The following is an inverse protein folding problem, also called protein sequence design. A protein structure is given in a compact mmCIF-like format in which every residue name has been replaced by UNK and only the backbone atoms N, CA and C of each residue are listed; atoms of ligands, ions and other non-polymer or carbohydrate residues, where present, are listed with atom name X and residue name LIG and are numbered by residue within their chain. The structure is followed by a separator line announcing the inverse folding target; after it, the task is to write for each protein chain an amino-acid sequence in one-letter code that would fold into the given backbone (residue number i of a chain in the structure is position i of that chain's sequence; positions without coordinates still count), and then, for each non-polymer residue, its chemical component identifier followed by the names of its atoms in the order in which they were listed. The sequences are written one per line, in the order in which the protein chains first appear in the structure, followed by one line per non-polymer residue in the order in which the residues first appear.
data_IF_631754127739
#
_entry.id   IF_631754127739
#
_cell.length_a   1.000
_cell.length_b   1.000
_cell.length_c   1.000
_cell.angle_alpha   90.00
_cell.angle_beta   90.00
_cell.angle_gamma   90.00
#
_symmetry.space_group_name_H-M   'P 1'
#
loop_
_entity.id
_entity.type
_entity.pdbx_description
1 polymer ?
#
# COMPACT_ATOMS: atom_id res chain seq x y z
N UNK A 1 33.42 -5.74 -19.91
CA UNK A 1 32.24 -5.83 -20.86
C UNK A 1 31.49 -4.42 -19.87
N UNK A 2 31.66 -3.16 -19.22
CA UNK A 2 30.66 -2.65 -18.69
C UNK A 2 29.63 -2.06 -19.45
N UNK A 3 28.41 -2.87 -19.09
CA UNK A 3 27.35 -2.19 -19.81
C UNK A 3 26.99 -0.54 -19.05
N UNK A 4 27.49 0.02 -19.96
CA UNK A 4 26.91 1.69 -19.73
C UNK A 4 25.01 1.39 -19.26
N UNK A 5 24.99 1.37 -17.99
CA UNK A 5 23.43 1.40 -17.92
C UNK A 5 22.53 2.93 -18.31
N UNK A 6 22.46 3.01 -19.15
CA UNK A 6 21.33 4.61 -19.70
C UNK A 6 20.74 4.77 -18.27
N UNK A 7 21.01 5.69 -17.05
CA UNK A 7 20.61 6.17 -16.41
C UNK A 7 18.83 6.72 -16.71
N UNK A 8 17.78 5.73 -15.67
CA UNK A 8 16.96 6.61 -15.93
C UNK A 8 15.99 7.44 -14.80
N UNK A 9 16.75 8.87 -14.97
CA UNK A 9 16.31 9.83 -14.53
C UNK A 9 15.90 10.44 -15.17
N UNK A 10 14.79 11.31 -13.90
CA UNK A 10 13.00 11.96 -14.67
C UNK A 10 13.84 13.25 -13.65
N UNK A 11 13.25 14.51 -14.81
CA UNK A 11 13.15 16.23 -14.25
C UNK A 11 11.83 16.18 -13.59
N UNK A 12 11.67 16.56 -12.34
CA UNK A 12 10.31 16.76 -11.93
C UNK A 12 10.35 18.55 -11.15
N UNK A 13 9.31 19.02 -11.52
CA UNK A 13 8.84 20.25 -10.87
C UNK A 13 7.90 19.76 -9.17
N UNK A 14 8.91 20.08 -8.85
CA UNK A 14 8.20 20.04 -7.00
C UNK A 14 8.23 21.29 -6.26
N UNK A 15 7.15 22.05 -5.60
CA UNK A 15 6.66 23.10 -5.27
C UNK A 15 7.25 24.36 -5.90
N UNK A 16 7.46 24.10 -7.34
CA UNK A 16 8.21 25.47 -8.40
C UNK A 16 9.19 24.87 -8.12
N UNK A 17 10.25 24.03 -7.64
CA UNK A 17 12.20 23.51 -7.88
C UNK A 17 12.03 22.48 -8.68
N UNK A 18 12.66 23.19 -9.42
CA UNK A 18 12.79 21.28 -10.74
C UNK A 18 13.93 20.77 -9.66
N UNK A 19 13.60 19.66 -9.51
CA UNK A 19 14.41 18.53 -8.78
C UNK A 19 14.66 17.13 -9.82
N UNK A 20 16.10 16.54 -9.86
CA UNK A 20 16.18 15.38 -10.56
C UNK A 20 15.70 14.26 -9.87
N UNK A 21 15.15 12.92 -9.83
CA UNK A 21 15.11 11.89 -9.39
C UNK A 21 15.39 10.89 -10.46
N UNK A 22 16.48 9.74 -9.90
CA UNK A 22 16.73 8.47 -10.88
C UNK A 22 16.41 7.56 -9.97
N UNK A 23 16.01 6.79 -10.43
CA UNK A 23 15.10 5.50 -9.89
C UNK A 23 15.98 4.08 -9.36
N UNK A 24 17.49 4.61 -10.33
CA UNK A 24 18.45 3.50 -10.35
C UNK A 24 19.36 3.98 -9.76
N UNK A 25 19.85 4.82 -8.47
CA UNK A 25 20.40 5.23 -7.41
C UNK A 25 19.92 4.40 -6.39
N UNK A 26 20.72 3.79 -5.24
CA UNK A 26 20.66 3.37 -4.18
C UNK A 26 19.98 4.26 -2.97
N UNK A 27 20.37 4.68 -2.88
CA UNK A 27 20.05 6.45 -1.81
C UNK A 27 19.29 7.27 -2.52
N UNK A 28 17.94 7.17 -1.16
CA UNK A 28 16.27 8.47 -1.87
C UNK A 28 17.41 9.86 -1.20
N UNK A 29 16.52 10.61 -2.36
CA UNK A 29 17.55 12.04 -2.01
C UNK A 29 16.84 12.65 -0.90
N UNK A 30 17.34 13.69 0.02
CA UNK A 30 16.32 14.50 1.28
C UNK A 30 15.23 14.84 1.12
N UNK A 31 15.17 15.52 -0.28
CA UNK A 31 13.37 16.51 -0.45
C UNK A 31 12.65 15.42 -0.82
N UNK A 32 12.94 14.14 -0.67
CA UNK A 32 11.89 12.67 -0.90
C UNK A 32 11.86 12.20 0.33
N UNK A 33 13.38 11.83 1.22
CA UNK A 33 13.10 11.45 2.18
C UNK A 33 12.12 11.95 3.74
N UNK A 34 12.72 12.99 3.98
CA UNK A 34 12.16 13.94 4.91
C UNK A 34 10.68 13.99 4.79
N UNK A 35 10.31 13.96 3.66
CA UNK A 35 8.70 14.21 2.99
C UNK A 35 7.99 13.07 2.84
N UNK A 36 8.43 12.33 2.25
CA UNK A 36 7.45 10.74 1.81
C UNK A 36 6.40 10.65 3.10
N UNK A 37 6.88 10.76 4.46
CA UNK A 37 5.58 10.44 5.27
C UNK A 37 4.64 11.26 5.49
N UNK A 38 4.92 12.95 5.24
CA UNK A 38 4.29 13.57 5.89
C UNK A 38 3.39 13.95 4.67
N UNK A 39 3.62 13.84 2.91
CA UNK A 39 3.35 14.54 1.91
C UNK A 39 1.62 14.09 2.11
N UNK A 40 1.04 14.44 1.38
CA UNK A 40 -0.63 14.22 0.93
C UNK A 40 -1.21 14.76 1.86
N UNK A 41 -0.69 15.45 3.23
CA UNK A 41 -1.15 16.10 4.48
C UNK A 41 -1.15 14.66 5.57
N UNK A 42 -0.96 14.05 5.84
CA UNK A 42 -0.43 12.92 6.20
C UNK A 42 -0.33 13.37 8.02
N UNK A 43 -1.69 13.02 9.12
CA UNK A 43 -1.64 13.83 10.25
C UNK A 43 -0.95 13.08 11.29
N UNK A 44 0.03 11.93 11.15
CA UNK A 44 0.43 11.24 12.20
C UNK A 44 2.30 11.65 11.99
N UNK A 45 3.27 11.80 12.69
CA UNK A 45 4.30 11.84 12.69
C UNK A 45 5.48 10.69 12.58
N UNK A 46 4.92 9.42 13.10
CA UNK A 46 4.92 8.41 12.43
C UNK A 46 4.27 7.12 12.29
N UNK A 47 4.77 5.95 11.41
CA UNK A 47 3.60 5.25 10.87
C UNK A 47 3.37 4.32 12.47
N UNK A 48 2.54 3.57 12.11
CA UNK A 48 1.64 2.80 13.53
C UNK A 48 2.68 1.24 13.12
N UNK A 49 3.01 1.58 14.69
CA UNK A 49 3.98 0.27 15.35
C UNK A 49 3.32 -1.15 14.75
N UNK A 50 4.25 -2.12 14.28
CA UNK A 50 4.62 -2.95 13.89
C UNK A 50 3.05 -4.12 14.21
N UNK A 51 3.91 -4.27 15.67
CA UNK A 51 2.99 -4.82 16.83
C UNK A 51 1.76 -4.08 17.05
N UNK A 52 1.82 -2.61 16.87
CA UNK A 52 0.03 -2.27 16.90
C UNK A 52 -1.09 -3.01 16.24
N UNK A 53 -0.51 -2.48 15.09
CA UNK A 53 -0.95 -2.80 13.38
C UNK A 53 -0.98 -5.02 13.14
N UNK A 54 -0.08 -5.56 13.62
CA UNK A 54 0.09 -6.97 13.30
C UNK A 54 -1.96 -7.58 14.40
N UNK A 55 -1.52 -6.48 15.48
CA UNK A 55 -2.38 -7.04 16.95
C UNK A 55 -3.90 -6.49 16.26
N UNK A 56 -4.15 -5.30 15.54
CA UNK A 56 -5.56 -5.10 15.52
C UNK A 56 -5.89 -5.59 13.62
N UNK A 57 -5.05 -6.19 12.83
CA UNK A 57 -4.83 -6.72 11.57
C UNK A 57 -5.87 -8.61 11.87
N UNK A 58 -5.10 -8.82 12.83
CA UNK A 58 -5.42 -10.40 13.42
C UNK A 58 -7.01 -9.86 13.88
N UNK A 59 -7.48 -9.41 14.95
CA UNK A 59 -9.12 -8.93 15.46
C UNK A 59 -9.64 -8.81 13.85
N UNK A 60 -9.71 -7.83 12.93
CA UNK A 60 -10.17 -7.70 11.91
C UNK A 60 -10.49 -8.73 10.92
N UNK A 61 -9.34 -9.21 11.22
CA UNK A 61 -9.46 -10.58 10.41
C UNK A 61 -10.38 -11.75 10.42
N UNK A 62 -10.33 -11.66 12.18
CA UNK A 62 -11.30 -12.66 12.62
C UNK A 62 -12.80 -12.16 12.43
N UNK A 63 -12.82 -10.97 12.52
CA UNK A 63 -14.38 -10.56 12.12
C UNK A 63 -14.75 -10.75 10.47
N UNK A 64 -14.03 -10.93 9.98
CA UNK A 64 -13.92 -11.00 8.43
C UNK A 64 -14.88 -12.73 7.92
N UNK A 65 -13.75 -13.47 8.61
CA UNK A 65 -13.89 -15.00 8.72
C UNK A 65 -15.65 -14.92 9.32
N UNK A 66 -16.50 -13.93 10.16
CA UNK A 66 -17.33 -14.11 10.32
C UNK A 66 -18.96 -13.81 9.57
N UNK A 67 -17.98 -12.62 8.66
CA UNK A 67 -18.63 -11.69 7.84
C UNK A 67 -18.97 -13.19 6.88
N UNK A 68 -18.13 -13.21 6.41
CA UNK A 68 -18.03 -15.09 5.26
C UNK A 68 -18.96 -15.81 6.08
N UNK A 69 -19.30 -15.93 6.63
CA UNK A 69 -20.20 -17.32 7.32
C UNK A 69 -21.45 -16.94 7.37
N UNK A 70 -21.22 -15.68 7.82
CA UNK A 70 -22.72 -15.15 7.72
C UNK A 70 -23.20 -14.63 6.07
N UNK A 71 -22.41 -14.16 5.16
CA UNK A 71 -22.86 -14.50 3.60
C UNK A 71 -23.08 -15.76 3.08
N UNK A 72 -22.40 -16.59 3.67
CA UNK A 72 -22.76 -18.45 2.97
C UNK A 72 -24.49 -18.24 3.86
N UNK A 73 -25.10 -17.96 4.78
CA UNK A 73 -25.46 -18.50 5.57
C UNK A 73 -27.26 -17.56 4.76
N UNK A 74 -26.96 -16.25 4.57
CA UNK A 74 -28.03 -15.89 4.06
C UNK A 74 -27.89 -15.91 2.42
N UNK A 75 -27.43 -16.26 1.87
CA UNK A 75 -27.02 -15.66 0.38
C UNK A 75 -26.71 -14.26 0.22
N UNK A 76 -25.92 -13.24 1.06
CA UNK A 76 -25.60 -12.15 0.50
C UNK A 76 -24.26 -12.21 0.07
N UNK A 77 -23.81 -10.82 -0.99
CA UNK A 77 -22.85 -10.66 -1.51
C UNK A 77 -22.44 -9.13 -1.11
N UNK A 78 -20.70 -8.99 -1.58
CA UNK A 78 -20.17 -8.31 -1.41
C UNK A 78 -19.19 -7.92 -2.58
N UNK A 79 -19.50 -6.92 -3.15
CA UNK A 79 -17.74 -6.28 -3.98
C UNK A 79 -16.87 -5.29 -3.30
N UNK A 80 -15.95 -5.07 -3.33
CA UNK A 80 -15.04 -4.26 -2.89
C UNK A 80 -14.11 -3.87 -4.50
N UNK A 81 -14.11 -2.37 -4.64
CA UNK A 81 -13.10 -1.62 -5.24
C UNK A 81 -12.32 -1.28 -4.50
N UNK A 82 -10.83 -1.56 -5.47
CA UNK A 82 -9.44 -0.67 -4.36
C UNK A 82 -8.95 0.16 -5.68
N UNK A 83 -9.14 1.34 -5.78
CA UNK A 83 -8.45 2.26 -6.63
C UNK A 83 -7.47 3.43 -5.69
N UNK A 84 -6.80 3.66 -6.73
CA UNK A 84 -5.50 5.02 -6.58
C UNK A 84 -4.58 5.05 -7.03
N UNK A 85 -3.19 5.69 -6.46
CA UNK A 85 -1.89 5.87 -7.31
C UNK A 85 -1.21 4.83 -7.51
N UNK A 86 -0.19 4.83 -8.70
CA UNK A 86 0.66 3.51 -8.52
C UNK A 86 1.13 3.31 -7.21
N UNK A 87 2.23 2.45 -6.59
CA UNK A 87 2.33 1.88 -5.73
C UNK A 87 2.02 2.69 -4.15
N UNK A 88 0.61 3.36 -4.43
CA UNK A 88 -0.05 3.14 -2.81
C UNK A 88 -0.47 1.88 -2.04
N UNK A 89 -0.19 0.74 -2.49
CA UNK A 89 -0.49 -0.67 -1.23
C UNK A 89 -1.60 -1.15 -1.62
N UNK A 90 -2.32 -1.09 -3.01
CA UNK A 90 -3.78 -1.46 -3.02
C UNK A 90 -3.69 -3.48 -3.15
N UNK A 91 -2.48 -3.74 -3.49
CA UNK A 91 -2.41 -4.94 -3.48
C UNK A 91 -2.18 -5.67 -1.91
N UNK A 92 -1.77 -5.38 -0.80
CA UNK A 92 -1.25 -5.48 0.44
C UNK A 92 -2.51 -5.39 0.98
N UNK A 93 -3.39 -4.32 0.78
CA UNK A 93 -5.03 -4.33 1.32
C UNK A 93 -5.81 -5.44 0.94
N UNK A 94 -5.83 -5.33 -0.20
CA UNK A 94 -6.70 -6.89 -0.77
C UNK A 94 -5.60 -8.27 -0.09
N UNK A 95 -4.38 -8.38 -0.47
CA UNK A 95 -3.92 -9.31 0.53
C UNK A 95 -4.52 -9.71 2.17
N UNK A 96 -4.24 -8.36 2.50
CA UNK A 96 -4.81 -8.56 4.52
C UNK A 96 -5.84 -9.06 4.44
N UNK A 97 -7.01 -8.46 3.47
CA UNK A 97 -8.63 -8.53 3.71
C UNK A 97 -8.44 -10.47 3.39
N UNK A 98 -7.88 -10.88 2.24
CA UNK A 98 -8.32 -12.00 2.19
C UNK A 98 -7.22 -13.27 2.24
N UNK A 99 -6.14 -12.94 3.41
CA UNK A 99 -5.54 -13.70 4.07
C UNK A 99 -5.90 -14.89 4.12
N UNK A 100 -7.23 -15.15 5.58
CA UNK A 100 -7.89 -16.42 5.82
C UNK A 100 -9.39 -16.17 5.50
N UNK A 101 -9.08 -15.93 3.98
CA UNK A 101 -10.72 -15.78 3.57
C UNK A 101 -10.61 -17.09 2.70
N UNK A 102 -11.99 -18.33 2.76
CA UNK A 102 -11.86 -19.21 1.75
C UNK A 102 -11.91 -18.53 0.38
N UNK A 103 -10.96 -18.93 -0.56
CA UNK A 103 -10.74 -18.88 -1.73
C UNK A 103 -11.86 -19.42 -2.50
N UNK A 104 -12.55 -20.21 -2.42
CA UNK A 104 -13.83 -20.76 -3.18
C UNK A 104 -14.35 -19.65 -3.33
N UNK A 105 -15.13 -18.81 -1.98
CA UNK A 105 -15.95 -17.87 -1.85
C UNK A 105 -15.47 -16.22 -1.80
N UNK A 106 -14.36 -16.38 -1.64
CA UNK A 106 -13.86 -14.87 -2.24
C UNK A 106 -12.50 -14.81 -3.15
N UNK A 107 -12.34 -13.82 -4.15
CA UNK A 107 -11.71 -13.55 -5.19
C UNK A 107 -11.31 -12.12 -5.53
N UNK A 108 -10.52 -12.40 -5.68
CA UNK A 108 -10.03 -11.37 -6.60
C UNK A 108 -10.08 -11.19 -8.54
#
# INVERSE_FOLDING_TARGET
MDAQTESRAVTLSVGGTQQVFDIDLPDLPDWIEDKALKSGGFPYDKKLSEKDYEKELIQLQIELVKVQFWMQKTGERVMALFEGRDAAGKGGAIHATLSYMNPRSARV
#
